data_IF_415799789373
#
_entry.id   IF_415799789373
#
_cell.length_a   1.000
_cell.length_b   1.000
_cell.length_c   1.000
_cell.angle_alpha   90.00
_cell.angle_beta   90.00
_cell.angle_gamma   90.00
#
_symmetry.space_group_name_H-M   'P 1'
#
loop_
_entity.id
_entity.type
_entity.pdbx_description
1 polymer ?
#
# COMPACT_ATOMS: atom_id res chain seq x y z
N UNK A 1 26.52 -4.76 -7.91
CA UNK A 1 25.13 -4.15 -7.31
C UNK A 1 25.69 -4.45 -5.50
N UNK A 2 25.13 -3.21 -4.82
CA UNK A 2 25.21 -3.44 -3.48
C UNK A 2 23.98 -3.43 -2.73
N UNK A 3 24.17 -4.05 -1.47
CA UNK A 3 23.15 -4.40 -0.85
C UNK A 3 23.36 -3.02 0.55
N UNK A 4 22.50 -2.21 0.57
CA UNK A 4 22.42 -1.31 1.96
C UNK A 4 21.33 -1.58 2.51
N UNK A 5 21.34 -1.82 3.73
CA UNK A 5 20.53 -1.89 4.78
C UNK A 5 19.81 0.23 5.38
N UNK A 6 18.63 -0.09 5.18
CA UNK A 6 18.11 1.33 5.48
C UNK A 6 17.72 1.23 7.18
N UNK A 7 17.52 2.24 7.95
CA UNK A 7 16.92 3.10 8.92
C UNK A 7 15.38 2.39 9.64
N UNK A 8 14.76 2.05 8.74
CA UNK A 8 13.66 1.18 8.80
C UNK A 8 12.64 2.67 9.14
N UNK A 9 12.43 3.35 9.10
CA UNK A 9 11.86 4.60 8.87
C UNK A 9 10.20 4.23 7.62
N UNK A 10 9.21 4.35 8.38
CA UNK A 10 8.28 4.44 7.70
C UNK A 10 8.42 5.71 6.21
N UNK A 11 9.12 6.58 6.42
CA UNK A 11 9.40 7.94 5.80
C UNK A 11 10.25 7.34 4.38
N UNK A 12 11.15 6.15 4.54
CA UNK A 12 11.78 5.34 3.50
C UNK A 12 10.76 5.29 2.41
N UNK A 13 9.93 4.78 2.35
CA UNK A 13 8.71 4.51 1.00
C UNK A 13 8.41 5.85 0.52
N UNK A 14 9.14 7.17 0.69
CA UNK A 14 9.44 8.35 0.18
C UNK A 14 11.00 8.53 -0.69
N UNK A 15 10.70 8.66 -1.95
CA UNK A 15 12.18 8.33 -3.21
C UNK A 15 13.12 9.32 -2.12
N UNK A 16 12.93 10.41 -2.12
CA UNK A 16 14.17 11.77 -1.50
C UNK A 16 14.79 11.52 -0.04
N UNK A 17 13.59 10.82 0.54
CA UNK A 17 13.95 10.49 1.71
C UNK A 17 14.64 9.33 2.13
N UNK A 18 14.20 8.16 1.45
CA UNK A 18 15.05 7.12 0.93
C UNK A 18 16.94 7.15 0.63
N UNK A 19 16.78 7.92 -0.25
CA UNK A 19 18.05 9.03 -0.82
C UNK A 19 19.11 9.02 0.39
N UNK A 20 18.24 10.01 0.83
CA UNK A 20 19.03 10.77 2.44
C UNK A 20 19.32 9.54 3.32
N UNK A 21 18.53 8.97 3.70
CA UNK A 21 19.30 7.96 4.62
C UNK A 21 20.24 7.16 4.05
N UNK A 22 20.39 6.73 2.55
CA UNK A 22 21.43 5.81 1.57
C UNK A 22 22.76 7.14 1.82
N UNK A 23 22.76 8.39 2.23
CA UNK A 23 23.50 9.56 2.29
C UNK A 23 23.85 9.29 3.47
N UNK A 24 23.38 8.34 4.35
CA UNK A 24 23.83 8.80 6.37
C UNK A 24 23.06 10.02 6.72
N UNK A 25 22.26 10.78 5.99
CA UNK A 25 21.56 12.22 6.55
C UNK A 25 20.44 11.27 6.87
N UNK A 26 19.47 12.21 7.90
CA UNK A 26 18.15 12.15 8.19
C UNK A 26 17.59 11.75 7.28
N UNK A 27 16.66 10.73 7.28
CA UNK A 27 15.73 10.84 5.93
C UNK A 27 14.29 11.20 6.22
N UNK A 28 14.32 12.54 5.62
CA UNK A 28 13.01 13.30 5.22
C UNK A 28 13.30 14.17 3.69
N UNK A 29 11.75 14.23 3.40
CA UNK A 29 11.80 14.67 1.91
C UNK A 29 12.69 15.68 1.65
N UNK A 30 12.79 15.66 0.30
CA UNK A 30 13.65 17.07 -0.19
C UNK A 30 12.86 17.84 -1.08
N UNK A 31 13.07 18.82 -1.16
CA UNK A 31 11.98 20.00 -2.01
C UNK A 31 12.07 19.65 -3.46
N UNK A 32 11.08 19.58 -4.46
CA UNK A 32 11.05 19.48 -5.84
C UNK A 32 10.63 20.70 -6.45
N UNK A 33 11.03 21.47 -7.56
CA UNK A 33 12.86 20.44 -8.04
C UNK A 33 13.99 20.92 -7.50
N UNK A 34 15.17 20.11 -7.38
CA UNK A 34 15.36 19.14 -8.27
C UNK A 34 14.57 18.09 -8.38
N UNK A 35 14.24 17.14 -9.36
CA UNK A 35 13.89 15.63 -9.66
C UNK A 35 15.19 14.88 -9.59
N UNK A 36 14.51 13.75 -8.75
CA UNK A 36 15.95 12.78 -8.66
C UNK A 36 16.76 12.62 -9.94
N UNK A 37 15.95 12.37 -11.10
CA UNK A 37 16.74 12.41 -12.55
C UNK A 37 17.33 13.58 -12.97
N UNK A 38 17.28 14.54 -12.10
CA UNK A 38 18.33 15.84 -12.40
C UNK A 38 19.49 15.83 -11.34
N UNK A 39 18.65 15.50 -9.99
CA UNK A 39 19.22 15.28 -8.62
C UNK A 39 19.59 14.49 -7.80
N UNK A 40 19.26 13.32 -7.66
CA UNK A 40 19.11 12.41 -6.79
C UNK A 40 20.24 11.54 -5.62
N UNK A 41 20.67 10.35 -5.62
CA UNK A 41 21.38 9.57 -4.61
C UNK A 41 23.39 10.90 -4.94
N UNK A 42 23.93 11.21 -3.81
CA UNK A 42 25.24 12.07 -4.28
C UNK A 42 25.21 13.09 -4.97
N UNK A 43 23.66 13.49 -5.36
CA UNK A 43 23.40 14.96 -6.39
C UNK A 43 23.97 14.31 -7.68
N UNK A 44 23.54 12.63 -8.24
CA UNK A 44 24.19 12.54 -9.30
C UNK A 44 22.38 11.89 -10.10
N UNK A 45 22.16 12.10 -11.18
CA UNK A 45 21.24 11.47 -11.97
C UNK A 45 20.86 9.78 -11.09
N UNK A 46 19.81 9.61 -11.18
CA UNK A 46 19.06 8.81 -10.27
C UNK A 46 17.71 8.59 -10.58
N UNK A 47 17.67 7.05 -10.42
CA UNK A 47 16.26 6.47 -10.66
C UNK A 47 15.47 5.41 -9.75
N UNK A 48 15.00 5.50 -9.56
CA UNK A 48 14.13 4.55 -8.26
C UNK A 48 13.05 3.41 -9.12
N UNK A 49 13.65 1.99 -8.62
CA UNK A 49 12.32 1.80 -9.39
C UNK A 49 11.63 0.41 -7.86
N UNK A 50 10.43 0.07 -8.08
CA UNK A 50 10.28 -0.75 -7.44
C UNK A 50 10.42 -2.39 -7.07
N UNK A 51 10.65 -2.68 -6.01
CA UNK A 51 11.12 -4.58 -6.59
C UNK A 51 9.67 -5.14 -7.00
N UNK A 52 8.69 -5.02 -6.73
CA UNK A 52 7.61 -5.98 -7.54
C UNK A 52 7.77 -5.78 -9.10
N UNK A 53 8.09 -4.18 -9.20
CA UNK A 53 8.23 -4.01 -10.42
C UNK A 53 9.34 -4.60 -11.27
N UNK A 54 10.47 -4.77 -11.00
CA UNK A 54 11.56 -4.80 -11.31
C UNK A 54 11.57 -6.76 -11.70
N UNK A 55 10.47 -7.54 -10.12
CA UNK A 55 10.53 -9.03 -10.48
C UNK A 55 9.51 -9.46 -11.18
N UNK A 56 8.56 -8.56 -11.94
CA UNK A 56 8.50 -8.63 -13.50
C UNK A 56 9.23 -8.93 -15.02
N UNK A 57 9.99 -8.20 -14.84
CA UNK A 57 10.68 -8.16 -15.88
C UNK A 57 11.08 -9.11 -16.31
N UNK A 58 11.80 -9.94 -15.21
CA UNK A 58 12.69 -11.38 -16.23
C UNK A 58 11.39 -12.59 -16.75
N UNK A 59 10.13 -12.27 -16.33
CA UNK A 59 8.84 -13.33 -16.90
C UNK A 59 8.72 -12.53 -18.17
N UNK A 60 8.32 -11.09 -18.10
CA UNK A 60 8.18 -10.63 -19.53
C UNK A 60 9.16 -10.72 -20.70
N UNK A 61 10.47 -10.64 -20.03
CA UNK A 61 11.70 -10.91 -21.44
C UNK A 61 11.53 -12.51 -21.77
N UNK A 62 11.01 -13.32 -20.90
CA UNK A 62 11.37 -14.72 -20.80
C UNK A 62 9.68 -15.29 -22.12
N UNK A 63 8.97 -14.81 -21.99
CA UNK A 63 7.84 -15.06 -22.06
C UNK A 63 6.54 -14.15 -23.24
N UNK A 64 7.60 -13.09 -23.39
CA UNK A 64 6.84 -11.89 -23.57
C UNK A 64 5.88 -10.88 -23.65
N UNK A 65 5.59 -9.69 -24.19
CA UNK A 65 4.50 -8.85 -23.27
C UNK A 65 3.02 -9.55 -23.33
N UNK A 66 2.65 -10.36 -24.34
CA UNK A 66 1.34 -11.01 -24.80
C UNK A 66 1.37 -12.11 -23.87
N UNK A 67 2.11 -12.74 -23.41
CA UNK A 67 1.89 -13.60 -22.09
C UNK A 67 1.65 -13.00 -20.60
N UNK A 68 1.91 -11.85 -20.86
CA UNK A 68 1.90 -11.06 -19.12
C UNK A 68 0.72 -10.64 -19.28
N UNK A 69 0.31 -9.69 -20.42
CA UNK A 69 -1.01 -9.47 -20.51
C UNK A 69 -2.32 -10.34 -20.71
N UNK A 70 -2.37 -11.20 -20.70
CA UNK A 70 -3.29 -12.80 -20.32
C UNK A 70 -3.82 -12.73 -18.87
N UNK A 71 -2.69 -12.15 -17.99
CA UNK A 71 -3.06 -11.83 -16.59
C UNK A 71 -3.35 -10.47 -16.13
N UNK A 72 -4.66 -9.98 -15.61
CA UNK A 72 -5.16 -8.68 -14.91
C UNK A 72 -6.32 -8.47 -16.14
N UNK A 73 -6.27 -7.25 -16.09
CA UNK A 73 -7.47 -6.09 -16.33
C UNK A 73 -6.56 -5.89 -18.15
N UNK A 74 -7.56 -5.09 -18.88
CA UNK A 74 -6.77 -4.62 -20.09
C UNK A 74 -6.26 -3.29 -19.47
N UNK A 75 -6.77 -2.05 -18.73
CA UNK A 75 -6.18 -1.48 -18.32
C UNK A 75 -4.84 -1.39 -16.97
N UNK A 76 -5.36 -2.40 -16.48
CA UNK A 76 -4.08 -2.89 -15.21
C UNK A 76 -3.43 -4.63 -15.23
N UNK A 77 -3.00 -4.91 -16.84
CA UNK A 77 -2.03 -6.43 -16.51
C UNK A 77 -1.15 -6.66 -15.81
N UNK A 78 -1.22 -7.83 -15.29
CA UNK A 78 -0.65 -8.68 -14.74
C UNK A 78 -0.99 -9.07 -13.17
N UNK A 79 0.05 -8.85 -12.25
CA UNK A 79 -0.44 -9.98 -10.96
C UNK A 79 0.45 -9.07 -10.11
N UNK A 80 -0.27 -8.85 -8.92
CA UNK A 80 0.22 -8.22 -7.73
C UNK A 80 0.06 -9.15 -6.58
N UNK A 81 0.87 -8.80 -5.51
CA UNK A 81 1.09 -9.34 -4.53
C UNK A 81 -0.24 -8.76 -3.17
N UNK A 82 -0.96 -9.18 -2.62
CA UNK A 82 -2.23 -8.86 -2.04
C UNK A 82 -1.36 -9.31 -0.42
N UNK A 83 -1.52 -8.32 0.32
CA UNK A 83 -1.11 -8.76 1.79
C UNK A 83 -2.07 -8.51 2.33
N UNK A 84 -2.86 -9.80 3.03
CA UNK A 84 -4.08 -9.85 3.26
C UNK A 84 -4.10 -9.99 5.17
N UNK A 85 -4.67 -8.44 5.71
CA UNK A 85 -5.08 -8.83 7.47
C UNK A 85 -5.90 -8.82 7.92
N UNK A 86 -6.18 -8.89 8.96
CA UNK A 86 -7.36 -8.29 10.19
C UNK A 86 -8.27 -9.65 10.38
N UNK A 87 -8.89 -9.18 10.47
CA UNK A 87 -10.37 -10.45 10.52
C UNK A 87 -10.64 -11.22 9.96
N UNK A 88 -9.87 -12.52 9.12
CA UNK A 88 -9.66 -13.34 7.97
C UNK A 88 -9.51 -14.22 8.86
N UNK A 89 -10.04 -15.74 8.31
CA UNK A 89 -9.19 -17.21 8.72
C UNK A 89 -7.91 -17.32 8.45
N UNK A 90 -7.59 -16.94 7.19
CA UNK A 90 -5.96 -17.08 6.76
C UNK A 90 -5.54 -15.85 6.31
N UNK A 91 -5.18 -14.52 7.33
CA UNK A 91 -4.33 -13.90 6.79
C UNK A 91 -2.95 -14.38 5.97
N UNK A 92 -2.20 -13.48 5.15
CA UNK A 92 -0.98 -14.00 4.02
C UNK A 92 -1.09 -12.91 2.96
N UNK A 93 0.23 -13.29 2.41
CA UNK A 93 0.89 -12.69 0.67
C UNK A 93 0.08 -13.48 -0.27
N UNK A 94 -0.86 -12.90 -1.29
CA UNK A 94 -0.94 -14.03 -2.19
C UNK A 94 -0.80 -13.28 -3.81
N UNK A 95 -0.43 -13.92 -4.48
CA UNK A 95 -0.29 -13.09 -5.66
C UNK A 95 -1.79 -13.92 -6.70
N UNK A 96 -2.28 -12.90 -6.80
CA UNK A 96 -3.71 -12.72 -7.65
C UNK A 96 -3.43 -11.49 -8.79
N UNK A 97 -3.66 -12.34 -10.13
CA UNK A 97 -4.42 -11.29 -11.16
C UNK A 97 -4.97 -9.71 -10.52
N UNK A 98 -4.54 -8.80 -11.30
CA UNK A 98 -4.84 -7.25 -11.13
C UNK A 98 -6.89 -7.57 -11.50
N UNK A 99 -7.61 -6.85 -11.27
CA UNK A 99 -9.02 -7.42 -11.33
C UNK A 99 -9.86 -9.08 -10.73
N UNK A 100 -8.70 -9.35 -9.89
CA UNK A 100 -9.76 -10.19 -8.83
C UNK A 100 -10.31 -9.70 -7.93
N UNK A 101 -11.70 -10.36 -8.36
CA UNK A 101 -12.91 -9.40 -6.89
C UNK A 101 -12.41 -9.97 -5.38
N UNK A 102 -12.89 -8.70 -4.59
CA UNK A 102 -12.06 -8.55 -3.35
C UNK A 102 -12.99 -9.47 -2.44
N UNK A 103 -14.12 -9.55 -2.82
CA UNK A 103 -15.49 -10.80 -2.06
C UNK A 103 -14.60 -12.16 -2.27
N UNK A 104 -13.50 -12.48 -3.45
CA UNK A 104 -13.52 -13.65 -3.07
C UNK A 104 -12.40 -13.86 -2.79
N UNK A 105 -11.37 -13.11 -3.03
CA UNK A 105 -10.26 -12.69 -1.76
C UNK A 105 -10.57 -13.28 -0.76
N UNK A 106 -11.67 -12.40 0.22
CA UNK A 106 -11.88 -12.43 1.25
C UNK A 106 -12.57 -13.84 1.92
N UNK A 107 -13.62 -14.14 1.01
CA UNK A 107 -14.38 -15.57 1.44
C UNK A 107 -13.53 -16.81 1.14
N UNK A 108 -13.30 -17.00 -0.10
CA UNK A 108 -12.53 -18.04 -0.92
C UNK A 108 -10.97 -18.06 -0.72
N UNK A 109 -10.49 -17.29 -1.26
CA UNK A 109 -9.07 -17.35 -0.72
C UNK A 109 -8.21 -17.62 0.82
N UNK A 110 -8.81 -16.56 1.48
CA UNK A 110 -8.56 -16.19 2.87
C UNK A 110 -9.58 -17.19 3.95
N UNK A 111 -10.61 -17.81 3.14
CA UNK A 111 -11.28 -18.94 3.67
C UNK A 111 -12.47 -17.94 4.80
N UNK A 112 -12.81 -16.90 4.49
CA UNK A 112 -13.86 -16.27 5.09
C UNK A 112 -13.32 -15.35 6.34
N UNK A 113 -14.51 -15.04 6.65
CA UNK A 113 -14.82 -14.15 8.29
C UNK A 113 -14.53 -15.57 9.19
N UNK A 114 -14.58 -14.78 10.77
CA UNK A 114 -14.72 -15.96 11.83
C UNK A 114 -16.09 -16.31 12.14
N UNK A 115 -16.62 -17.49 12.42
CA UNK A 115 -17.60 -17.82 12.73
C UNK A 115 -18.65 -16.72 13.43
N UNK A 116 -19.82 -16.50 12.74
CA UNK A 116 -20.83 -15.33 13.62
C UNK A 116 -20.56 -14.35 13.07
N UNK A 117 -19.81 -13.90 12.44
CA UNK A 117 -19.56 -12.76 11.61
C UNK A 117 -19.46 -12.16 10.38
N UNK A 118 -20.32 -11.04 10.79
CA UNK A 118 -20.07 -10.00 9.32
C UNK A 118 -19.20 -9.09 8.87
N UNK A 119 -18.97 -9.19 7.41
CA UNK A 119 -18.03 -7.79 7.29
C UNK A 119 -18.00 -6.96 7.64
N UNK A 120 -17.85 -5.64 7.83
CA UNK A 120 -18.33 -4.07 8.30
C UNK A 120 -17.14 -3.04 7.13
N UNK A 121 -16.11 -3.78 6.98
CA UNK A 121 -15.62 -3.09 5.50
C UNK A 121 -14.09 -3.46 5.56
N UNK A 122 -13.92 -2.59 4.48
CA UNK A 122 -12.21 -3.13 4.03
C UNK A 122 -11.56 -1.97 3.81
N UNK A 123 -10.06 -2.08 4.35
CA UNK A 123 -9.01 -0.78 3.44
C UNK A 123 -8.32 -1.45 2.44
N UNK A 124 -8.28 -1.35 1.09
CA UNK A 124 -7.58 -1.96 -0.05
C UNK A 124 -6.45 -2.17 -0.34
N UNK A 125 -5.93 -0.70 0.33
CA UNK A 125 -4.48 -0.85 -0.45
C UNK A 125 -3.39 0.22 0.36
N UNK A 126 -3.78 -0.29 1.93
CA UNK A 126 -3.17 0.04 3.08
C UNK A 126 -3.34 1.42 3.47
N UNK A 127 -3.19 1.74 4.78
CA UNK A 127 -4.01 3.04 5.85
C UNK A 127 -4.37 4.17 5.69
N UNK A 128 -3.65 4.46 4.52
CA UNK A 128 -4.03 5.74 3.67
C UNK A 128 -5.03 6.34 2.73
N UNK A 129 -5.58 5.18 2.78
CA UNK A 129 -6.62 4.92 1.61
C UNK A 129 -8.05 4.53 2.67
N UNK A 130 -9.33 5.34 1.56
CA UNK A 130 -10.44 5.55 2.06
C UNK A 130 -10.87 4.01 2.64
N UNK A 131 -12.08 3.66 3.44
CA UNK A 131 -12.02 2.07 4.04
C UNK A 131 -13.52 2.30 3.14
N UNK A 132 -13.81 1.29 2.28
CA UNK A 132 -14.70 0.94 1.61
C UNK A 132 -16.17 -0.22 2.88
N UNK A 133 -16.99 -0.25 3.13
CA UNK A 133 -18.77 -0.31 3.98
C UNK A 133 -18.13 -1.81 2.66
N UNK A 134 -19.73 -2.70 3.47
CA UNK A 134 -19.61 -3.88 2.91
C UNK A 134 -19.94 -4.03 1.62
N UNK A 135 -20.83 -2.94 1.20
CA UNK A 135 -21.56 -3.00 -0.31
C UNK A 135 -20.53 -2.98 -1.08
N UNK A 136 -20.22 -1.99 -1.36
CA UNK A 136 -18.66 -1.36 -1.77
C UNK A 136 -17.59 -2.61 -2.19
N UNK A 137 -17.33 -3.25 -0.69
CA UNK A 137 -15.96 -4.52 -0.94
C UNK A 137 -16.76 -5.43 -1.38
N UNK A 138 -18.14 -5.87 -1.57
CA UNK A 138 -19.02 -6.89 -2.17
C UNK A 138 -18.48 -6.70 -3.48
N UNK A 139 -18.55 -5.40 -4.07
CA UNK A 139 -18.36 -5.14 -5.82
C UNK A 139 -17.46 -4.72 -6.38
N UNK A 140 -16.28 -4.91 -5.30
CA UNK A 140 -14.92 -4.04 -5.61
C UNK A 140 -14.31 -5.04 -6.18
N UNK A 141 -13.47 -4.61 -7.45
CA UNK A 141 -12.14 -5.63 -8.14
C UNK A 141 -10.94 -4.81 -7.76
N UNK A 142 -10.31 -5.88 -7.57
CA UNK A 142 -8.50 -5.24 -7.33
C UNK A 142 -7.70 -5.46 -8.21
N UNK A 143 -8.42 -4.25 -9.55
CA UNK A 143 -7.34 -3.22 -10.31
C UNK A 143 -7.15 -1.58 -9.66
N UNK A 144 -6.66 -0.87 -10.36
CA UNK A 144 -6.35 0.44 -10.33
C UNK A 144 -7.86 0.94 -10.85
N UNK A 145 -8.04 0.69 -11.38
CA UNK A 145 -9.21 1.07 -11.75
C UNK A 145 -10.69 1.16 -10.95
N UNK A 146 -10.92 -0.69 -10.62
CA UNK A 146 -12.01 -0.79 -10.09
C UNK A 146 -11.72 -0.35 -8.52
N UNK A 147 -10.81 -0.31 -7.94
CA UNK A 147 -11.00 0.01 -6.54
C UNK A 147 -11.21 1.41 -6.93
N UNK A 148 -10.36 2.62 -7.57
CA UNK A 148 -11.38 3.94 -8.09
C UNK A 148 -12.34 3.96 -8.44
N UNK A 149 -13.51 2.89 -8.95
CA UNK A 149 -14.55 3.26 -9.31
C UNK A 149 -15.20 3.13 -8.14
N UNK A 150 -14.60 2.22 -6.64
CA UNK A 150 -15.29 1.74 -5.73
C UNK A 150 -15.13 2.74 -4.43
N UNK A 151 -14.81 3.87 -4.78
CA UNK A 151 -14.31 5.29 -3.84
C UNK A 151 -12.79 5.05 -3.34
N UNK A 152 -12.07 4.21 -3.35
CA UNK A 152 -10.92 3.87 -2.77
C UNK A 152 -9.38 3.60 -3.47
N UNK A 153 -8.33 3.54 -3.28
CA UNK A 153 -7.39 3.33 -3.88
C UNK A 153 -6.44 1.71 -3.90
N UNK A 154 -5.95 1.49 -5.01
CA UNK A 154 -5.23 0.00 -4.39
C UNK A 154 -3.98 0.14 -3.93
N UNK A 155 -3.53 1.76 -3.72
CA UNK A 155 -2.28 1.77 -2.66
C UNK A 155 -1.15 0.55 -3.29
N UNK A 156 -0.71 0.17 -2.01
CA UNK A 156 -0.07 -0.56 -1.89
C UNK A 156 -0.33 -2.24 -1.80
N UNK A 157 -1.29 -2.90 -2.12
CA UNK A 157 -2.17 -3.54 -2.09
C UNK A 157 -2.46 -4.31 -0.51
N UNK A 158 -2.32 -3.49 0.51
CA UNK A 158 -2.31 -4.24 2.13
C UNK A 158 -3.86 -3.79 2.16
N UNK A 159 -4.23 -5.28 1.84
CA UNK A 159 -5.84 -5.46 2.00
C UNK A 159 -5.98 -5.83 4.09
N UNK A 160 -6.91 -4.53 4.36
CA UNK A 160 -7.16 -4.90 6.21
C UNK A 160 -8.84 -4.73 6.04
N UNK A 161 -9.10 -6.38 6.37
CA UNK A 161 -10.43 -6.79 6.35
C UNK A 161 -10.70 -5.87 8.37
N UNK A 162 -12.05 -5.46 8.31
CA UNK A 162 -12.64 -5.74 9.39
C UNK A 162 -13.78 -5.93 9.54
N UNK A 163 -14.33 -6.94 10.66
CA UNK A 163 -15.58 -7.09 10.95
C UNK A 163 -16.71 -6.73 11.82
N UNK A 164 -17.73 -7.01 11.82
CA UNK A 164 -18.98 -6.34 12.88
C UNK A 164 -18.79 -5.93 14.08
N UNK A 165 -17.11 -6.53 14.60
CA UNK A 165 -16.49 -6.29 15.86
C UNK A 165 -15.90 -5.28 16.12
N UNK A 166 -15.16 -4.63 14.99
CA UNK A 166 -14.67 -3.49 14.93
C UNK A 166 -15.25 -2.45 15.21
N UNK A 167 -14.37 -1.13 16.52
CA UNK A 167 -14.84 0.11 16.71
C UNK A 167 -13.76 0.40 15.29
N UNK A 168 -14.68 1.47 14.61
CA UNK A 168 -13.78 2.27 13.84
C UNK A 168 -13.05 3.64 13.92
N UNK A 169 -13.68 4.48 15.16
CA UNK A 169 -13.15 5.19 15.72
C UNK A 169 -12.36 4.73 16.57
N UNK A 170 -11.57 3.35 17.24
CA UNK A 170 -10.76 3.01 17.63
C UNK A 170 -9.46 2.46 16.83
N UNK A 171 -9.91 1.90 15.36
CA UNK A 171 -9.53 1.61 14.56
C UNK A 171 -8.14 2.77 13.75
N UNK A 172 -9.28 3.93 13.71
CA UNK A 172 -8.65 5.72 13.18
C UNK A 172 -7.47 6.07 13.90
N UNK A 173 -8.48 5.86 14.98
CA UNK A 173 -7.28 6.40 15.74
C UNK A 173 -5.95 5.82 16.05
N UNK A 174 -5.80 4.27 15.87
CA UNK A 174 -4.27 3.62 15.86
C UNK A 174 -3.88 4.27 15.11
N UNK A 175 -4.55 4.34 13.21
CA UNK A 175 -3.85 4.43 12.14
C UNK A 175 -3.06 5.90 12.69
N UNK A 176 -3.67 7.27 13.25
CA UNK A 176 -3.02 8.23 13.36
C UNK A 176 -1.95 8.37 14.38
N UNK A 177 -2.51 7.24 15.25
CA UNK A 177 -1.18 7.30 16.07
C UNK A 177 0.28 6.87 15.48
N UNK A 178 -0.01 5.70 14.64
CA UNK A 178 0.87 5.53 13.94
C UNK A 178 1.77 6.24 13.33
N UNK A 179 0.98 7.30 12.02
CA UNK A 179 1.63 8.29 11.88
C UNK A 179 1.97 9.58 12.35
N UNK A 180 1.58 9.78 13.77
CA UNK A 180 2.35 10.76 14.73
C UNK A 180 3.83 10.44 15.03
N UNK A 181 3.43 8.88 15.12
CA UNK A 181 5.29 8.18 15.44
C UNK A 181 5.94 7.92 14.44
N UNK A 182 5.32 7.76 13.16
CA UNK A 182 6.26 7.64 12.38
C UNK A 182 6.72 9.10 11.29
N UNK A 183 6.08 10.17 11.69
CA UNK A 183 6.20 11.29 11.50
C UNK A 183 7.90 11.99 11.33
N UNK A 184 8.28 12.05 10.03
CA UNK A 184 10.26 12.84 10.01
C UNK A 184 9.87 14.07 10.43
N UNK A 185 8.66 14.50 11.06
CA UNK A 185 8.91 16.36 11.79
C UNK A 185 9.48 17.20 10.51
N UNK A 186 9.56 16.72 9.46
CA UNK A 186 9.89 17.85 8.58
C UNK A 186 9.14 19.29 8.33
N UNK A 187 7.20 18.44 8.26
CA UNK A 187 6.13 19.69 8.27
C UNK A 187 5.65 19.71 8.73
N UNK A 188 5.15 20.96 9.35
CA UNK A 188 4.46 21.15 10.49
C UNK A 188 2.95 20.63 10.47
N UNK A 189 2.40 20.70 9.36
CA UNK A 189 1.18 19.97 9.94
C UNK A 189 1.21 18.76 9.67
N UNK A 190 2.17 17.83 9.20
CA UNK A 190 2.25 16.51 9.71
C UNK A 190 3.04 16.24 11.34
N UNK A 191 4.10 16.86 11.51
CA UNK A 191 4.64 17.04 12.73
C UNK A 191 3.42 17.62 14.03
N UNK A 192 2.70 18.37 14.15
CA UNK A 192 2.00 18.77 15.05
C UNK A 192 0.36 18.51 14.98
N UNK A 193 -0.29 18.47 13.67
CA UNK A 193 -1.49 18.16 13.42
C UNK A 193 -1.75 16.47 13.65
N UNK A 194 -0.65 15.87 13.28
CA UNK A 194 -0.99 14.07 13.75
C UNK A 194 -1.18 13.73 14.90
N UNK A 195 -0.07 14.23 15.66
CA UNK A 195 -0.49 14.29 17.48
C UNK A 195 -2.04 14.84 18.16
N UNK A 196 -1.86 15.95 16.87
CA UNK A 196 -3.32 17.11 18.03
C UNK A 196 -4.44 16.18 17.35
N UNK A 197 -4.50 15.29 16.18
CA UNK A 197 -5.78 14.60 15.40
C UNK A 197 -5.92 12.94 16.38
N UNK A 198 -4.70 12.43 17.08
CA UNK A 198 -4.76 11.45 17.85
C UNK A 198 -5.34 11.87 19.11
N UNK A 199 -4.88 13.17 19.62
CA UNK A 199 -5.29 13.52 20.90
C UNK A 199 -7.25 13.56 20.68
N UNK A 200 -7.84 14.02 19.67
CA UNK A 200 -8.97 14.63 19.92
C UNK A 200 -9.57 13.22 19.60
N UNK A 201 -9.11 12.05 19.02
CA UNK A 201 -9.99 11.20 18.57
C UNK A 201 -9.78 9.97 19.83
#
# INVERSE_FOLDING_TARGET
MTVQVEARAYIGGEKTALMKSLEGKRGTPRVKPPFPAQAGYMNMPSTVNNVETLSSVPFIIEKGAEEYRKHGTEESPGTKLFCVSGHVKRPGNYELPLGFPLKDLIYDVCGGLKEGRTLKGVIPGGSSVPILDREESEGCELSYEGVIKAGSQLGCASVIVMDDSTDIVKQVRKMVAFYAHESCGKCTPCREGSSWTEKVL
#
